data_IF_352042420441
#
_entry.id   IF_352042420441
#
_cell.length_a   1.000
_cell.length_b   1.000
_cell.length_c   1.000
_cell.angle_alpha   90.00
_cell.angle_beta   90.00
_cell.angle_gamma   90.00
#
_symmetry.space_group_name_H-M   'P 1'
#
loop_
_entity.id
_entity.type
_entity.pdbx_description
1 polymer ?
#
# COMPACT_ATOMS: atom_id res chain seq x y z
N UNK A 1 -5.64 -14.47 -11.94
CA UNK A 1 -3.93 -13.61 -11.65
C UNK A 1 -3.75 -14.43 -10.60
N UNK A 2 -2.59 -14.49 -10.29
CA UNK A 2 -1.67 -15.29 -8.92
C UNK A 2 -2.29 -14.18 -8.10
N UNK A 3 -2.10 -14.88 -6.85
CA UNK A 3 -2.45 -13.60 -5.62
C UNK A 3 -1.48 -12.60 -5.59
N UNK A 4 0.31 -13.15 -5.89
CA UNK A 4 1.48 -12.55 -6.02
C UNK A 4 1.64 -11.59 -6.92
N UNK A 5 0.63 -11.28 -7.98
CA UNK A 5 0.27 -10.40 -9.30
C UNK A 5 -1.00 -9.38 -9.16
N UNK A 6 -1.54 -9.44 -7.56
CA UNK A 6 -2.83 -9.10 -7.65
C UNK A 6 -2.43 -7.08 -6.86
N UNK A 7 -3.24 -6.64 -7.00
CA UNK A 7 -3.58 -5.28 -5.70
C UNK A 7 -4.12 -5.95 -4.75
N UNK A 8 -3.84 -5.25 -3.54
CA UNK A 8 -4.26 -6.24 -2.31
C UNK A 8 -4.35 -4.53 -1.49
N UNK A 9 -5.66 -4.68 -0.98
CA UNK A 9 -6.24 -3.45 0.36
C UNK A 9 -6.58 -4.24 1.58
N UNK A 10 -5.73 -3.44 2.54
CA UNK A 10 -6.29 -3.77 4.05
C UNK A 10 -6.73 -2.09 4.45
N UNK A 11 -7.40 -2.95 5.63
CA UNK A 11 -8.39 -3.71 6.33
C UNK A 11 -8.85 -4.49 5.37
N UNK A 12 -9.94 -5.47 5.03
CA UNK A 12 -10.76 -5.60 4.70
C UNK A 12 -12.24 -4.80 4.38
N UNK A 13 -12.51 -4.71 2.78
CA UNK A 13 -13.16 -3.80 2.99
C UNK A 13 -14.98 -4.17 2.18
N UNK A 14 -14.75 -5.11 0.96
CA UNK A 14 -16.15 -5.48 0.75
C UNK A 14 -17.06 -6.80 1.48
N UNK A 15 -16.18 -7.46 2.19
CA UNK A 15 -16.81 -8.62 3.10
C UNK A 15 -18.02 -7.91 3.74
N UNK A 16 -18.40 -9.28 4.44
CA UNK A 16 -19.60 -9.24 5.43
C UNK A 16 -19.25 -9.34 7.12
N UNK A 17 -19.49 -9.39 7.48
CA UNK A 17 -18.73 -9.84 9.02
C UNK A 17 -18.80 -11.30 9.18
N UNK A 18 -20.08 -11.70 8.55
CA UNK A 18 -20.45 -13.40 8.27
C UNK A 18 -19.14 -13.99 7.34
N UNK A 19 -19.16 -13.72 6.57
CA UNK A 19 -18.09 -14.04 5.27
C UNK A 19 -16.43 -14.39 5.96
N UNK A 20 -16.36 -12.73 6.81
CA UNK A 20 -14.86 -12.81 7.38
C UNK A 20 -15.22 -13.68 8.89
N UNK A 21 -15.97 -14.18 9.32
CA UNK A 21 -15.73 -14.79 10.50
C UNK A 21 -15.71 -16.49 10.09
N UNK A 22 -16.68 -16.48 8.55
CA UNK A 22 -16.11 -18.05 8.52
C UNK A 22 -14.64 -18.49 7.73
N UNK A 23 -14.12 -17.13 6.91
CA UNK A 23 -12.85 -17.40 6.28
C UNK A 23 -12.15 -17.46 7.46
N UNK A 24 -12.26 -16.72 8.86
CA UNK A 24 -11.42 -16.75 10.37
C UNK A 24 -11.29 -18.14 10.95
N UNK A 25 -12.58 -18.56 10.89
CA UNK A 25 -12.63 -19.89 11.40
C UNK A 25 -12.38 -21.33 10.56
N UNK A 26 -12.49 -20.79 9.46
CA UNK A 26 -12.35 -21.96 8.35
C UNK A 26 -10.40 -21.70 8.35
N UNK A 27 -9.48 -20.80 8.40
CA UNK A 27 -8.46 -20.53 8.77
C UNK A 27 -7.49 -21.10 9.84
N UNK A 28 -8.23 -20.98 11.61
CA UNK A 28 -7.59 -21.49 12.14
C UNK A 28 -7.97 -23.31 12.17
N UNK A 29 -9.07 -23.80 11.52
CA UNK A 29 -9.52 -25.04 11.58
C UNK A 29 -8.37 -25.92 10.36
N UNK A 30 -7.99 -24.80 9.68
CA UNK A 30 -6.87 -25.87 8.68
C UNK A 30 -5.75 -25.58 9.37
N UNK A 31 -5.02 -24.53 9.90
CA UNK A 31 -4.10 -24.49 10.67
C UNK A 31 -3.94 -25.69 11.60
N UNK A 32 -5.15 -25.49 12.41
CA UNK A 32 -4.88 -26.96 13.71
C UNK A 32 -5.04 -27.97 13.19
N UNK A 33 -5.10 -28.77 12.21
CA UNK A 33 -5.35 -29.85 10.99
C UNK A 33 -4.15 -30.25 10.67
N UNK A 34 -3.28 -29.17 10.33
CA UNK A 34 -1.99 -29.14 9.53
C UNK A 34 -0.89 -28.76 10.41
N UNK A 35 -1.51 -29.03 12.49
CA UNK A 35 -0.29 -28.66 13.25
C UNK A 35 0.84 -27.86 12.47
N UNK A 36 0.56 -26.28 12.47
CA UNK A 36 1.29 -25.56 11.88
C UNK A 36 1.80 -24.96 13.42
N UNK A 37 2.97 -24.73 14.05
CA UNK A 37 3.43 -24.28 15.15
C UNK A 37 4.05 -23.20 14.62
N UNK A 38 3.89 -21.66 14.10
CA UNK A 38 4.39 -20.53 13.88
C UNK A 38 3.17 -19.20 12.99
N UNK A 39 3.98 -19.02 12.17
CA UNK A 39 3.64 -18.12 10.93
C UNK A 39 3.09 -18.96 9.61
N UNK A 40 2.10 -18.46 9.08
CA UNK A 40 1.38 -19.21 8.19
C UNK A 40 0.54 -17.89 7.10
N UNK A 41 0.61 -18.68 5.81
CA UNK A 41 -0.17 -17.74 5.35
C UNK A 41 -1.56 -18.28 4.44
N UNK A 42 -3.02 -18.27 4.20
CA UNK A 42 -3.93 -19.00 4.07
C UNK A 42 -4.78 -18.14 3.34
N UNK A 43 -5.05 -18.62 1.47
CA UNK A 43 -5.65 -18.13 0.45
C UNK A 43 -6.75 -18.46 0.14
N UNK A 44 -7.87 -17.55 0.39
CA UNK A 44 -9.09 -18.14 -0.06
C UNK A 44 -9.56 -17.08 -1.59
N UNK A 45 -10.19 -18.26 -2.02
CA UNK A 45 -11.17 -17.22 -2.94
C UNK A 45 -12.70 -17.36 -3.14
N UNK A 46 -13.23 -16.66 -2.28
CA UNK A 46 -14.94 -15.83 -2.33
C UNK A 46 -16.05 -16.04 -3.34
N UNK A 47 -16.81 -16.53 -3.53
CA UNK A 47 -17.72 -16.35 -4.90
C UNK A 47 -18.45 -14.95 -4.19
N UNK A 48 -18.47 -13.54 -4.91
CA UNK A 48 -19.06 -12.97 -4.47
C UNK A 48 -20.75 -12.81 -4.52
N UNK A 49 -21.21 -13.66 -5.43
CA UNK A 49 -22.42 -13.78 -4.66
C UNK A 49 -23.31 -14.97 -4.22
N UNK A 50 -22.76 -15.32 -3.38
CA UNK A 50 -22.45 -16.89 -2.41
C UNK A 50 -21.87 -16.31 -1.19
N UNK A 51 -21.98 -17.63 -0.05
CA UNK A 51 -20.44 -17.68 1.16
C UNK A 51 -19.80 -18.95 0.97
N UNK A 52 -19.74 -19.41 -0.51
CA UNK A 52 -18.88 -20.11 -1.26
C UNK A 52 -17.55 -19.99 -1.82
N UNK A 53 -16.55 -20.73 -0.97
CA UNK A 53 -15.26 -20.18 -0.72
C UNK A 53 -14.68 -20.99 -1.39
N UNK A 54 -12.86 -20.96 -2.13
CA UNK A 54 -12.36 -22.31 -2.20
C UNK A 54 -11.10 -21.82 -1.50
N UNK A 55 -10.48 -22.76 -1.25
CA UNK A 55 -9.24 -22.65 -0.54
C UNK A 55 -7.79 -22.99 -1.75
N UNK A 56 -7.13 -21.75 -2.09
CA UNK A 56 -6.32 -21.54 -2.93
C UNK A 56 -5.05 -22.31 -2.55
N UNK A 57 -4.34 -21.98 -1.66
CA UNK A 57 -3.24 -22.66 -0.99
C UNK A 57 -3.05 -22.02 0.65
N UNK A 58 -2.17 -23.03 1.04
CA UNK A 58 -1.75 -22.46 2.09
C UNK A 58 -0.51 -22.43 2.66
N UNK A 59 0.46 -21.73 3.45
CA UNK A 59 1.87 -21.43 2.88
C UNK A 59 2.56 -21.26 4.38
N UNK A 60 2.82 -22.84 5.62
CA UNK A 60 3.09 -22.94 6.63
C UNK A 60 4.57 -22.39 6.62
N UNK A 61 4.90 -21.14 6.63
CA UNK A 61 6.47 -20.30 6.53
C UNK A 61 6.19 -18.34 6.54
N UNK A 62 6.89 -17.78 6.88
CA UNK A 62 6.80 -16.75 7.40
C UNK A 62 7.82 -16.27 5.77
N UNK A 63 7.15 -15.09 4.92
CA UNK A 63 7.16 -15.39 3.58
C UNK A 63 7.78 -13.37 3.37
N UNK A 64 7.69 -13.35 2.12
CA UNK A 64 7.84 -11.82 1.75
C UNK A 64 6.43 -10.85 2.23
N UNK A 65 5.69 -11.82 2.06
CA UNK A 65 4.20 -11.38 2.54
C UNK A 65 3.75 -10.86 3.79
N UNK A 66 4.55 -11.98 4.74
CA UNK A 66 4.73 -11.69 5.86
C UNK A 66 5.32 -10.83 6.37
N UNK A 67 6.10 -9.93 5.74
CA UNK A 67 7.54 -9.06 6.13
C UNK A 67 6.30 -7.36 5.74
N UNK A 68 5.35 -7.66 4.71
CA UNK A 68 4.98 -6.72 4.56
C UNK A 68 3.74 -6.42 5.26
N UNK A 69 2.74 -7.56 5.29
CA UNK A 69 1.97 -7.66 6.93
C UNK A 69 2.45 -7.01 8.09
N UNK A 70 3.73 -7.48 8.13
CA UNK A 70 4.38 -6.91 9.59
C UNK A 70 4.14 -5.84 9.90
N UNK A 71 4.65 -5.01 8.66
CA UNK A 71 4.94 -3.33 8.25
C UNK A 71 3.52 -2.69 8.62
N UNK A 72 2.69 -3.02 7.25
CA UNK A 72 1.29 -2.70 7.12
C UNK A 72 0.57 -3.01 9.18
N UNK A 73 0.43 -3.76 9.68
CA UNK A 73 -0.10 -3.80 10.95
C UNK A 73 0.64 -3.42 11.96
N UNK A 74 1.81 -3.21 12.25
CA UNK A 74 2.81 -3.13 13.22
C UNK A 74 2.66 -4.50 14.11
N UNK A 75 2.65 -5.49 13.73
CA UNK A 75 2.36 -6.96 14.33
C UNK A 75 3.45 -7.57 14.01
N UNK A 76 4.68 -8.03 14.85
CA UNK A 76 6.31 -8.25 15.01
C UNK A 76 6.08 -10.22 14.55
N UNK A 77 5.46 -10.64 13.05
CA UNK A 77 4.99 -11.66 12.61
C UNK A 77 6.54 -13.08 12.66
N UNK A 78 7.63 -12.07 12.61
CA UNK A 78 8.46 -12.98 12.43
C UNK A 78 9.19 -12.88 13.68
N UNK A 79 9.09 -12.07 14.58
CA UNK A 79 9.68 -12.00 16.03
C UNK A 79 8.64 -13.00 16.66
N UNK A 80 7.76 -12.85 16.62
CA UNK A 80 6.24 -13.94 17.31
C UNK A 80 6.73 -15.28 17.05
N UNK A 81 6.27 -15.80 15.50
CA UNK A 81 7.15 -16.87 15.18
C UNK A 81 7.95 -17.64 16.00
N UNK A 82 9.37 -16.89 15.49
CA UNK A 82 10.79 -17.41 16.27
C UNK A 82 10.71 -17.59 17.79
N UNK A 83 9.76 -16.70 18.83
CA UNK A 83 9.15 -17.00 19.93
C UNK A 83 8.02 -18.35 20.01
N UNK A 84 7.43 -18.66 19.37
CA UNK A 84 6.77 -19.61 18.81
C UNK A 84 7.52 -21.10 18.65
N UNK A 85 8.77 -20.68 17.90
CA UNK A 85 9.52 -21.91 17.27
C UNK A 85 10.26 -22.77 18.70
N UNK A 86 10.92 -21.60 19.98
CA UNK A 86 10.98 -22.48 20.62
C UNK A 86 10.45 -22.70 22.13
N UNK A 87 8.70 -22.81 22.11
CA UNK A 87 7.86 -23.14 22.71
C UNK A 87 7.34 -22.37 23.41
N UNK A 88 7.51 -20.87 23.61
CA UNK A 88 6.51 -19.96 23.94
C UNK A 88 4.89 -20.35 23.24
N UNK A 89 4.23 -19.72 24.63
CA UNK A 89 2.45 -19.65 24.21
C UNK A 89 2.21 -18.06 23.60
N UNK A 90 1.31 -18.08 22.80
CA UNK A 90 1.10 -16.41 22.40
C UNK A 90 0.53 -15.66 23.68
N UNK A 91 0.16 -16.38 24.23
CA UNK A 91 -0.24 -15.09 25.50
C UNK A 91 0.98 -14.96 26.63
N UNK A 92 2.02 -15.89 25.93
CA UNK A 92 3.38 -15.42 26.76
C UNK A 92 3.98 -14.56 26.19
N UNK A 93 3.79 -14.60 24.69
CA UNK A 93 4.75 -13.61 24.09
C UNK A 93 4.33 -11.97 23.93
N UNK A 94 4.85 -10.93 24.63
CA UNK A 94 4.75 -9.49 25.37
C UNK A 94 4.61 -8.84 23.88
N UNK A 95 3.88 -7.94 23.64
CA UNK A 95 3.86 -7.34 22.48
C UNK A 95 3.62 -5.57 22.59
N UNK A 96 4.31 -4.90 23.30
CA UNK A 96 4.29 -3.42 23.56
C UNK A 96 3.86 -3.42 24.70
N UNK A 97 1.74 -3.23 25.21
CA UNK A 97 1.68 -3.24 26.28
C UNK A 97 0.72 -4.42 26.66
N UNK A 98 0.35 -5.53 25.67
CA UNK A 98 -0.24 -6.51 25.36
C UNK A 98 0.52 -7.71 25.10
N UNK A 99 -0.37 -9.08 24.66
CA UNK A 99 0.54 -10.20 24.30
C UNK A 99 0.12 -10.12 23.04
N UNK A 100 0.96 -11.61 22.21
CA UNK A 100 0.87 -11.48 20.56
C UNK A 100 -0.76 -12.66 20.56
N UNK A 101 -1.85 -12.99 21.54
CA UNK A 101 -2.66 -13.52 20.87
C UNK A 101 -4.07 -12.36 20.84
N UNK A 102 -3.44 -11.41 19.43
CA UNK A 102 -5.00 -10.31 19.74
C UNK A 102 -5.22 -10.24 18.35
N UNK A 103 -6.15 -9.84 18.08
CA UNK A 103 -6.17 -9.76 15.83
C UNK A 103 -5.89 -8.33 15.86
N UNK A 104 -4.86 -7.52 15.13
CA UNK A 104 -5.00 -6.60 14.76
C UNK A 104 -5.86 -5.65 14.25
N UNK A 105 -6.18 -4.20 14.44
CA UNK A 105 -7.32 -3.79 13.64
C UNK A 105 -6.66 -2.51 13.39
N UNK A 106 -7.04 -2.06 11.96
CA UNK A 106 -6.45 -0.50 11.60
C UNK A 106 -7.35 0.45 11.41
N UNK A 107 -7.29 1.21 11.60
CA UNK A 107 -7.93 2.83 11.80
C UNK A 107 -6.81 3.73 10.16
N UNK A 108 -6.14 3.03 9.23
CA UNK A 108 -6.22 3.69 7.82
C UNK A 108 -6.37 2.40 6.93
N UNK A 109 -5.90 2.61 5.93
CA UNK A 109 -5.78 1.90 4.88
C UNK A 109 -4.64 1.69 3.70
N UNK A 110 -4.43 0.75 3.47
CA UNK A 110 -2.96 0.28 2.69
C UNK A 110 -3.22 -0.20 1.63
N UNK A 111 -2.64 0.35 0.70
CA UNK A 111 -2.59 -0.57 -0.55
C UNK A 111 -1.01 -1.12 -1.52
N UNK A 112 -1.09 -2.49 -1.03
CA UNK A 112 -0.31 -3.16 -1.76
C UNK A 112 -0.47 -3.67 -3.28
N UNK A 113 0.52 -3.17 -4.13
CA UNK A 113 0.89 -3.10 -5.30
C UNK A 113 2.37 -3.82 -5.79
N UNK A 114 2.00 -4.86 -6.99
CA UNK A 114 2.76 -5.56 -7.25
C UNK A 114 3.77 -4.84 -8.34
N UNK A 115 5.26 -4.99 -8.67
CA UNK A 115 5.96 -4.45 -9.52
C UNK A 115 6.41 -5.51 -10.57
N UNK A 116 6.18 -4.87 -11.90
CA UNK A 116 6.46 -5.80 -12.40
C UNK A 116 7.48 -5.45 -13.29
N UNK A 117 8.22 -6.48 -14.10
CA UNK A 117 9.44 -6.11 -14.54
C UNK A 117 9.04 -5.96 -16.11
N UNK A 118 7.88 -5.78 -17.07
CA UNK A 118 7.75 -5.22 -18.29
C UNK A 118 8.69 -4.49 -18.97
N UNK A 119 8.58 -3.21 -18.12
CA UNK A 119 10.09 -2.02 -18.26
C UNK A 119 11.64 -2.51 -18.88
N UNK A 120 11.39 -3.49 -18.12
CA UNK A 120 13.53 -4.32 -18.40
C UNK A 120 13.19 -5.16 -19.59
N UNK A 121 11.80 -6.23 -19.54
CA UNK A 121 12.03 -6.90 -20.77
C UNK A 121 10.67 -6.84 -21.12
N UNK A 122 10.84 -6.31 -22.49
CA UNK A 122 9.98 -5.43 -23.37
C UNK A 122 9.54 -6.02 -24.49
N UNK A 123 10.43 -7.54 -24.45
CA UNK A 123 9.64 -8.91 -25.23
C UNK A 123 8.51 -9.48 -24.84
N UNK A 124 8.54 -8.92 -23.35
CA UNK A 124 7.46 -10.17 -22.58
C UNK A 124 6.04 -10.00 -22.53
N UNK A 125 5.16 -11.17 -23.13
CA UNK A 125 4.00 -10.72 -23.27
C UNK A 125 3.11 -10.38 -21.28
N UNK A 126 2.57 -8.72 -21.80
CA UNK A 126 1.86 -7.87 -20.84
C UNK A 126 0.31 -8.54 -20.39
N UNK A 127 0.46 -10.13 -19.99
CA UNK A 127 -0.78 -10.77 -20.02
C UNK A 127 -0.47 -11.32 -18.04
N UNK A 128 -1.36 -11.24 -17.54
CA UNK A 128 -1.48 -11.80 -16.44
C UNK A 128 -2.09 -13.11 -15.73
N UNK A 129 -1.51 -14.18 -15.62
CA UNK A 129 -2.30 -15.22 -15.18
C UNK A 129 -2.14 -16.29 -13.99
N UNK A 130 -1.90 -17.12 -13.82
CA UNK A 130 -1.63 -18.14 -12.86
C UNK A 130 -0.67 -18.50 -12.46
N UNK A 131 0.65 -17.56 -12.93
CA UNK A 131 1.89 -17.89 -12.76
C UNK A 131 2.24 -16.61 -12.16
N UNK A 132 3.15 -16.63 -11.27
CA UNK A 132 3.31 -14.81 -11.05
C UNK A 132 5.15 -14.48 -11.71
N UNK A 133 4.51 -13.18 -11.91
CA UNK A 133 5.26 -12.57 -12.78
C UNK A 133 6.10 -11.07 -12.02
N UNK A 134 5.05 -10.86 -11.15
CA UNK A 134 5.90 -9.53 -10.55
C UNK A 134 7.44 -10.08 -9.31
N UNK A 135 7.70 -9.04 -9.32
CA UNK A 135 9.76 -9.22 -9.15
C UNK A 135 9.88 -8.64 -7.60
N UNK A 136 8.89 -7.64 -6.94
CA UNK A 136 8.46 -7.10 -6.05
C UNK A 136 6.97 -6.51 -5.94
N UNK A 137 7.47 -5.73 -4.32
CA UNK A 137 5.78 -4.77 -4.20
C UNK A 137 5.89 -3.81 -3.75
N UNK A 138 5.01 -2.66 -3.88
CA UNK A 138 4.87 -1.55 -2.92
C UNK A 138 3.86 -1.42 -1.92
N UNK A 139 3.98 -0.46 -0.97
CA UNK A 139 2.84 -0.52 -0.06
C UNK A 139 2.67 1.08 0.03
N UNK A 140 1.34 1.23 -0.37
CA UNK A 140 0.81 2.59 0.11
C UNK A 140 0.35 2.91 1.32
N UNK A 141 -0.18 3.63 2.16
CA UNK A 141 -0.30 3.70 3.61
C UNK A 141 -1.28 4.97 3.45
N UNK A 142 -2.58 5.63 4.06
CA UNK A 142 -3.03 6.19 3.62
C UNK A 142 -4.12 6.67 4.71
N UNK A 143 -5.18 7.41 4.66
CA UNK A 143 -6.13 8.22 5.84
C UNK A 143 -7.83 7.54 4.93
N UNK A 144 -7.54 6.95 3.76
CA UNK A 144 -8.64 6.74 2.87
C UNK A 144 -7.94 5.81 1.69
N UNK A 145 -8.56 4.91 0.64
CA UNK A 145 -8.14 4.35 -0.51
C UNK A 145 -7.29 5.36 -1.38
N UNK A 146 -7.99 6.05 -1.54
CA UNK A 146 -7.39 6.75 -2.74
C UNK A 146 -6.12 7.73 -2.47
N UNK A 147 -5.61 7.62 -1.44
CA UNK A 147 -4.56 8.61 -0.74
C UNK A 147 -3.27 7.14 -0.63
N UNK A 148 -3.77 6.03 -0.58
CA UNK A 148 -2.61 4.68 -0.22
C UNK A 148 -2.59 4.14 -1.46
N UNK A 149 -3.68 4.46 -2.25
CA UNK A 149 -3.33 3.60 -3.78
C UNK A 149 -2.70 4.81 -4.64
N UNK A 150 -2.40 6.18 -4.60
CA UNK A 150 -1.32 7.42 -5.45
C UNK A 150 -0.46 7.44 -4.73
N UNK A 151 -0.12 6.79 -3.49
CA UNK A 151 1.30 6.71 -2.69
C UNK A 151 1.71 5.33 -3.13
N UNK A 152 1.27 4.28 -3.55
CA UNK A 152 1.79 3.31 -3.87
C UNK A 152 2.03 3.22 -5.51
N UNK A 153 1.27 3.79 -6.09
CA UNK A 153 1.59 4.25 -7.83
C UNK A 153 2.87 5.18 -7.65
N UNK A 154 2.69 5.88 -6.91
CA UNK A 154 4.31 6.28 -6.77
C UNK A 154 5.51 5.73 -6.82
N UNK A 155 5.23 4.86 -5.81
CA UNK A 155 6.12 4.06 -5.14
C UNK A 155 6.68 2.86 -6.33
N UNK A 156 6.40 2.69 -7.42
CA UNK A 156 6.15 1.80 -7.92
C UNK A 156 7.58 1.30 -9.21
N UNK A 157 7.97 3.06 -8.74
CA UNK A 157 9.12 3.32 -9.83
C UNK A 157 9.26 3.30 -11.33
N UNK A 158 7.73 3.43 -11.67
CA UNK A 158 7.81 3.57 -13.55
C UNK A 158 7.30 4.36 -14.06
N UNK A 159 7.72 5.33 -13.06
CA UNK A 159 7.82 7.01 -13.89
C UNK A 159 6.15 7.49 -13.42
N UNK A 160 5.63 6.77 -13.32
CA UNK A 160 3.98 7.33 -13.03
C UNK A 160 3.82 7.88 -11.53
N UNK A 161 2.95 9.42 -11.38
CA UNK A 161 3.02 9.96 -10.53
C UNK A 161 1.58 10.42 -10.18
N UNK A 162 0.68 9.86 -11.01
CA UNK A 162 -0.63 9.54 -10.13
C UNK A 162 -1.11 8.19 -11.27
N UNK A 163 -2.41 8.44 -11.15
CA UNK A 163 -3.40 7.35 -12.00
C UNK A 163 -3.65 7.49 -13.32
N UNK A 164 -2.61 8.11 -14.03
CA UNK A 164 -2.09 8.41 -15.72
C UNK A 164 -1.09 7.72 -16.24
N UNK A 165 -1.28 7.16 -17.21
CA UNK A 165 0.09 6.50 -18.30
C UNK A 165 -0.09 7.75 -20.26
N UNK A 166 0.35 7.74 -20.10
CA UNK A 166 0.23 8.46 -21.77
C UNK A 166 -0.17 7.69 -22.97
N UNK A 167 0.55 6.15 -22.39
CA UNK A 167 0.23 5.14 -23.62
C UNK A 167 -1.08 4.80 -24.15
N UNK A 168 -1.65 5.05 -23.22
CA UNK A 168 -3.28 5.35 -23.64
C UNK A 168 -4.73 6.78 -23.94
N UNK A 169 -3.77 7.07 -24.06
CA UNK A 169 -4.28 8.95 -24.94
C UNK A 169 -4.84 8.68 -26.21
N UNK A 170 -3.92 8.26 -27.14
CA UNK A 170 -4.10 7.66 -28.50
C UNK A 170 -5.24 6.98 -28.69
N UNK A 171 -5.31 5.63 -27.74
CA UNK A 171 -6.19 4.27 -27.71
C UNK A 171 -7.58 4.99 -28.00
N UNK A 172 -8.84 4.24 -28.62
CA UNK A 172 -10.17 4.68 -28.95
C UNK A 172 -10.99 4.02 -27.08
N UNK A 173 -11.85 5.01 -27.13
CA UNK A 173 -12.71 4.23 -25.73
C UNK A 173 -12.85 2.41 -26.26
N UNK A 174 -13.11 2.35 -27.85
CA UNK A 174 -13.60 0.83 -27.53
C UNK A 174 -12.21 -0.03 -27.47
N UNK A 175 -10.92 0.14 -28.24
CA UNK A 175 -10.10 -0.55 -27.87
C UNK A 175 -9.38 -0.35 -26.43
N UNK A 176 -9.42 0.43 -25.73
CA UNK A 176 -9.47 0.42 -24.45
C UNK A 176 -10.65 -0.45 -23.51
N UNK A 177 -11.96 -0.47 -24.01
CA UNK A 177 -12.49 -1.60 -23.28
C UNK A 177 -12.10 -3.07 -23.92
N UNK A 178 -11.46 -3.19 -24.78
CA UNK A 178 -11.33 -4.60 -24.60
C UNK A 178 -9.93 -5.00 -24.46
N UNK A 179 -8.47 -3.63 -24.33
CA UNK A 179 -7.51 -3.75 -23.31
C UNK A 179 -8.47 -4.19 -21.78
N UNK A 180 -8.98 -3.83 -21.63
CA UNK A 180 -9.22 -3.95 -20.21
C UNK A 180 -9.94 -5.45 -19.52
N UNK A 181 -10.17 -6.27 -21.16
CA UNK A 181 -10.83 -7.48 -20.98
C UNK A 181 -10.09 -8.45 -20.42
N UNK A 182 -8.18 -8.36 -21.12
CA UNK A 182 -7.45 -8.89 -20.44
C UNK A 182 -6.71 -8.26 -19.11
N UNK A 183 -6.31 -9.45 -18.44
CA UNK A 183 -5.53 -8.89 -16.91
C UNK A 183 -4.06 -8.74 -17.76
N UNK A 184 -3.79 -7.29 -17.48
CA UNK A 184 -2.14 -6.69 -17.10
C UNK A 184 -2.03 -5.43 -16.23
N UNK A 185 -0.73 -6.09 -15.76
CA UNK A 185 0.26 -5.04 -14.91
C UNK A 185 0.16 -3.45 -14.96
N UNK A 186 -0.85 -2.69 -16.06
CA UNK A 186 -1.61 -1.75 -16.25
C UNK A 186 -2.72 -1.10 -16.68
N UNK A 187 -3.58 -2.05 -16.55
CA UNK A 187 -5.37 -2.12 -16.63
C UNK A 187 -6.01 -1.00 -15.47
N UNK A 188 -4.90 -0.56 -14.59
CA UNK A 188 -5.46 0.77 -13.54
C UNK A 188 -5.31 1.84 -14.41
N UNK A 189 -4.28 2.25 -15.33
CA UNK A 189 -4.12 3.04 -16.11
C UNK A 189 -5.11 3.40 -17.28
N UNK A 190 -5.52 1.96 -18.04
CA UNK A 190 -6.54 2.37 -18.83
C UNK A 190 -7.76 2.20 -18.34
N UNK A 191 -8.19 1.55 -16.68
CA UNK A 191 -9.66 2.00 -16.29
C UNK A 191 -9.26 3.43 -15.78
N UNK A 192 -8.78 4.07 -15.47
CA UNK A 192 -8.58 5.16 -15.01
C UNK A 192 -9.33 6.39 -16.71
N UNK A 193 -8.49 6.25 -17.20
CA UNK A 193 -8.42 6.78 -18.90
C UNK A 193 -10.28 6.47 -19.45
N UNK A 194 -10.09 5.23 -18.98
CA UNK A 194 -12.04 5.21 -19.83
C UNK A 194 -13.28 5.70 -18.88
N UNK A 195 -13.10 5.26 -17.23
CA UNK A 195 -13.69 6.45 -16.99
C UNK A 195 -13.50 7.78 -17.09
N UNK A 196 -12.41 8.61 -17.18
CA UNK A 196 -12.10 9.80 -17.46
C UNK A 196 -13.29 10.38 -18.94
N UNK A 197 -12.74 9.18 -19.83
CA UNK A 197 -14.01 9.50 -21.08
C UNK A 197 -15.08 9.30 -20.71
N UNK A 198 -15.72 9.25 -19.49
CA UNK A 198 -17.66 8.43 -19.23
C UNK A 198 -17.55 7.67 -19.16
N UNK A 199 -16.86 6.45 -19.38
CA UNK A 199 -17.85 4.77 -19.02
C UNK A 199 -17.72 4.65 -17.83
N UNK A 200 -19.35 3.91 -17.16
CA UNK A 200 -20.01 4.28 -16.13
C UNK A 200 -18.35 2.62 -15.26
N UNK A 201 -19.18 3.20 -14.29
CA UNK A 201 -17.94 1.49 -13.11
C UNK A 201 -18.90 0.80 -13.55
N UNK A 202 -20.31 0.57 -13.82
CA UNK A 202 -21.28 -0.79 -14.04
C UNK A 202 -20.43 -1.66 -15.44
N UNK A 203 -20.38 -0.80 -16.11
CA UNK A 203 -19.67 -0.91 -17.36
C UNK A 203 -18.60 -1.66 -17.03
N UNK A 204 -17.81 -0.69 -16.94
CA UNK A 204 -16.22 -1.60 -16.49
C UNK A 204 -16.36 -2.95 -15.49
N UNK A 205 -16.84 -2.77 -14.63
CA UNK A 205 -17.13 -4.26 -13.45
C UNK A 205 -17.48 -5.30 -14.70
N UNK A 206 -18.56 -5.23 -15.74
CA UNK A 206 -19.22 -6.04 -16.42
C UNK A 206 -17.92 -7.00 -16.63
N UNK A 207 -17.14 -5.86 -17.44
CA UNK A 207 -15.82 -6.69 -18.38
C UNK A 207 -14.91 -7.33 -17.55
N UNK A 208 -14.87 -6.88 -16.25
CA UNK A 208 -13.44 -7.07 -15.71
C UNK A 208 -13.64 -7.70 -14.41
N UNK A 209 -14.99 -8.05 -13.67
CA UNK A 209 -15.58 -8.72 -12.45
C UNK A 209 -14.60 -7.59 -11.51
N UNK A 210 -14.19 -6.92 -11.44
CA UNK A 210 -13.02 -5.92 -10.51
C UNK A 210 -14.41 -5.38 -9.60
N UNK A 211 -14.75 -5.26 -8.09
CA UNK A 211 -15.87 -4.69 -7.04
C UNK A 211 -15.68 -3.20 -7.62
N UNK A 212 -17.06 -2.82 -7.51
CA UNK A 212 -17.62 -1.35 -7.70
C UNK A 212 -17.48 -0.42 -6.70
N UNK A 213 -16.82 -1.28 -5.64
CA UNK A 213 -15.90 -0.42 -4.43
C UNK A 213 -14.80 0.75 -4.79
N UNK A 214 -14.00 -0.72 -5.75
CA UNK A 214 -12.36 0.13 -6.06
C UNK A 214 -13.02 0.55 -7.31
N UNK A 215 -13.27 0.21 -8.31
CA UNK A 215 -13.91 1.47 -9.04
C UNK A 215 -14.70 2.40 -8.94
N UNK A 216 -14.97 2.82 -7.83
CA UNK A 216 -15.49 3.98 -7.31
C UNK A 216 -13.98 4.70 -6.62
N UNK A 217 -13.99 4.45 -5.87
CA UNK A 217 -12.48 4.91 -5.31
C UNK A 217 -11.67 5.56 -7.02
N UNK A 218 -10.89 4.72 -7.82
CA UNK A 218 -10.63 5.58 -9.00
C UNK A 218 -11.66 6.49 -9.40
N UNK A 219 -12.58 6.56 -9.74
CA UNK A 219 -13.58 7.46 -10.39
C UNK A 219 -13.47 8.60 -9.10
N UNK A 220 -13.64 8.73 -8.26
CA UNK A 220 -13.35 9.82 -7.47
C UNK A 220 -11.66 10.26 -7.61
N UNK A 221 -10.60 10.16 -7.61
CA UNK A 221 -9.43 10.14 -8.38
C UNK A 221 -10.01 11.05 -8.59
N UNK A 222 -10.75 10.16 -10.30
CA UNK A 222 -10.84 11.25 -11.58
C UNK A 222 -11.82 12.46 -11.68
N UNK A 223 -13.05 12.15 -10.87
CA UNK A 223 -13.70 13.69 -10.34
C UNK A 223 -12.96 14.55 -9.44
N UNK A 224 -12.03 14.43 -8.83
CA UNK A 224 -11.09 15.50 -7.82
C UNK A 224 -10.23 16.09 -9.47
N UNK A 225 -9.86 15.07 -10.17
CA UNK A 225 -9.03 15.97 -11.27
C UNK A 225 -9.42 17.26 -11.95
N UNK A 226 -11.06 16.58 -12.59
CA UNK A 226 -11.87 17.52 -13.04
C UNK A 226 -12.11 18.43 -12.16
N UNK A 227 -12.69 18.66 -11.19
CA UNK A 227 -12.43 19.40 -9.97
C UNK A 227 -11.72 20.43 -9.69
N UNK A 228 -10.07 20.01 -10.21
CA UNK A 228 -8.97 20.81 -9.66
C UNK A 228 -9.01 21.91 -10.69
N UNK A 229 -9.12 21.10 -12.01
CA UNK A 229 -8.96 21.62 -13.56
C UNK A 229 -9.78 23.50 -13.42
N UNK A 230 -11.44 22.96 -12.56
CA UNK A 230 -12.16 23.88 -12.38
C UNK A 230 -11.75 24.98 -11.14
N UNK A 231 -10.88 24.59 -10.61
CA UNK A 231 -10.99 25.37 -9.26
C UNK A 231 -9.33 25.57 -8.57
N UNK A 232 -9.13 26.45 -9.81
CA UNK A 232 -7.65 27.03 -10.10
C UNK A 232 -6.93 27.59 -8.77
N UNK A 233 -6.10 27.44 -7.78
CA UNK A 233 -5.95 28.07 -7.03
C UNK A 233 -6.57 28.67 -5.58
N UNK A 234 -7.45 27.58 -5.63
CA UNK A 234 -8.63 27.68 -4.38
C UNK A 234 -8.20 26.34 -3.30
N UNK A 235 -8.10 27.15 -2.33
CA UNK A 235 -7.33 26.60 -1.01
C UNK A 235 -7.96 25.33 -0.87
N UNK A 236 -9.08 25.27 -0.87
CA UNK A 236 -10.07 24.55 -0.11
C UNK A 236 -9.80 22.92 -1.59
N UNK A 237 -10.37 23.49 -2.18
CA UNK A 237 -9.75 22.46 -3.45
C UNK A 237 -8.47 21.53 -3.33
N UNK A 238 -7.54 22.17 -3.02
CA UNK A 238 -6.26 21.26 -2.87
C UNK A 238 -6.27 20.49 -2.12
N UNK A 239 -6.44 21.19 -0.51
CA UNK A 239 -6.98 20.75 0.94
C UNK A 239 -7.14 19.37 0.35
N UNK A 240 -8.24 19.42 -0.34
CA UNK A 240 -9.31 18.47 -0.38
C UNK A 240 -8.26 17.32 -1.38
N UNK A 241 -7.60 17.79 -2.16
CA UNK A 241 -6.99 16.97 -3.29
C UNK A 241 -5.74 16.08 -2.38
N UNK A 242 -5.00 17.26 -1.41
CA UNK A 242 -4.10 16.27 -0.87
C UNK A 242 -4.46 15.46 0.05
N UNK A 243 -5.24 15.39 1.11
CA UNK A 243 -6.53 14.16 1.59
C UNK A 243 -6.39 12.89 0.55
N UNK A 244 -6.63 13.14 -0.89
CA UNK A 244 -6.83 12.35 -1.33
C UNK A 244 -5.51 11.49 -1.98
N UNK A 245 -4.12 12.40 -1.65
CA UNK A 245 -3.09 11.91 -2.43
C UNK A 245 -2.42 12.70 -3.29
N UNK A 246 -2.93 13.32 -3.84
CA UNK A 246 -2.41 14.40 -5.04
C UNK A 246 -0.94 14.51 -4.80
N UNK A 247 -0.04 14.92 -5.73
CA UNK A 247 1.00 15.42 -5.20
C UNK A 247 1.13 16.37 -5.85
N UNK A 248 1.90 17.35 -5.39
CA UNK A 248 1.82 18.81 -5.89
C UNK A 248 2.71 18.66 -7.37
N UNK A 249 3.66 17.89 -7.78
CA UNK A 249 3.86 17.55 -8.71
C UNK A 249 2.60 17.20 -9.99
N UNK A 250 1.26 16.44 -9.73
CA UNK A 250 0.11 15.89 -10.02
C UNK A 250 -0.26 17.48 -10.13
N UNK A 251 -1.19 18.05 -9.40
CA UNK A 251 -1.58 19.35 -9.32
C UNK A 251 -0.73 20.29 -10.26
N UNK A 252 0.47 20.67 -10.52
CA UNK A 252 1.04 21.69 -11.89
C UNK A 252 1.09 21.55 -12.89
N UNK A 253 0.60 20.37 -12.90
CA UNK A 253 0.27 19.94 -14.42
C UNK A 253 -1.28 20.44 -14.53
N UNK A 254 -2.21 20.06 -13.26
CA UNK A 254 -3.62 19.96 -13.75
C UNK A 254 -3.83 22.03 -14.05
N UNK A 255 -3.04 22.38 -13.09
CA UNK A 255 -2.80 24.17 -13.14
C UNK A 255 -2.20 24.86 -13.77
N UNK A 256 -1.28 23.77 -14.81
CA UNK A 256 -0.29 24.60 -15.36
C UNK A 256 0.70 25.56 -15.12
N UNK A 257 1.11 25.16 -13.71
CA UNK A 257 2.18 25.92 -13.14
C UNK A 257 3.32 25.24 -12.88
N UNK A 258 4.38 25.63 -11.99
CA UNK A 258 5.50 24.51 -11.53
C UNK A 258 5.38 24.06 -9.96
N UNK A 259 5.73 22.99 -9.99
CA UNK A 259 5.55 22.47 -9.03
C UNK A 259 5.51 23.19 -7.51
N UNK A 260 6.62 24.10 -7.93
CA UNK A 260 7.06 25.01 -6.35
C UNK A 260 6.02 26.04 -6.22
N UNK A 261 5.23 26.43 -7.24
CA UNK A 261 4.16 27.03 -7.27
C UNK A 261 3.19 26.68 -6.36
N UNK A 262 2.64 25.62 -6.41
CA UNK A 262 1.83 24.60 -6.31
C UNK A 262 2.23 24.43 -4.49
N UNK A 263 3.70 23.76 -4.07
CA UNK A 263 4.29 23.78 -3.03
C UNK A 263 4.38 25.17 -1.78
N UNK A 264 4.42 26.72 -2.75
CA UNK A 264 4.67 27.53 -2.12
C UNK A 264 2.94 28.29 -1.55
N UNK A 265 1.85 28.13 -2.46
CA UNK A 265 0.45 27.85 -2.34
C UNK A 265 0.30 27.10 -1.17
N UNK A 266 0.35 26.22 -0.87
CA UNK A 266 0.13 24.94 0.17
C UNK A 266 0.50 25.20 1.31
N UNK A 267 1.94 26.29 1.42
CA UNK A 267 2.51 26.36 2.75
C UNK A 267 2.12 27.81 2.90
N UNK A 268 2.00 28.98 2.16
CA UNK A 268 1.42 30.02 2.59
C UNK A 268 -0.16 29.73 3.46
N UNK A 269 -0.95 28.68 2.99
CA UNK A 269 -1.96 28.59 3.29
C UNK A 269 -2.68 27.79 4.24
N UNK A 270 -0.91 27.08 5.27
CA UNK A 270 -0.82 26.58 6.08
C UNK A 270 -1.23 24.75 6.13
N UNK A 271 -0.92 24.25 4.74
CA UNK A 271 -1.16 22.98 4.67
C UNK A 271 -0.07 22.66 4.87
N UNK A 272 0.14 21.58 5.61
CA UNK A 272 0.80 20.79 6.14
C UNK A 272 0.67 19.44 6.07
N UNK A 273 1.68 18.25 6.12
CA UNK A 273 1.33 17.09 6.29
C UNK A 273 1.56 17.08 7.65
N UNK A 274 0.58 15.87 8.68
CA UNK A 274 0.98 15.70 9.32
C UNK A 274 1.38 13.93 9.49
N UNK A 275 2.26 13.36 10.47
CA UNK A 275 3.08 12.38 11.00
C UNK A 275 2.13 11.39 11.74
N UNK A 276 1.33 10.47 11.18
CA UNK A 276 0.57 9.29 11.96
C UNK A 276 1.60 8.39 12.25
N UNK A 277 1.28 7.21 13.17
CA UNK A 277 1.79 6.23 13.63
C UNK A 277 1.34 5.32 12.77
N UNK A 278 2.16 3.71 12.40
CA UNK A 278 1.04 2.60 11.93
C UNK A 278 1.25 1.68 13.44
N UNK A 279 -0.15 2.23 13.78
CA UNK A 279 -0.51 1.37 15.32
C UNK A 279 -1.64 0.23 14.87
N UNK A 280 -1.34 -1.06 15.46
CA UNK A 280 -1.89 -1.82 15.01
C UNK A 280 -3.17 -2.15 16.26
N UNK A 281 -3.41 -1.93 16.92
CA UNK A 281 -4.46 -2.27 18.22
C UNK A 281 -4.33 -1.23 18.99
N UNK A 282 -4.27 0.06 18.78
CA UNK A 282 -4.54 1.08 20.04
C UNK A 282 -3.80 0.69 21.34
N UNK A 283 -2.81 -0.22 21.16
CA UNK A 283 -1.97 -0.77 22.28
C UNK A 283 -1.22 0.59 23.74
N UNK A 284 -1.39 1.65 23.32
CA UNK A 284 -0.78 2.50 23.96
C UNK A 284 -0.04 2.75 24.00
N UNK A 285 1.65 2.41 23.28
CA UNK A 285 2.47 2.46 23.25
C UNK A 285 2.76 2.85 22.27
N UNK A 286 3.93 3.96 22.03
CA UNK A 286 4.73 5.04 21.09
C UNK A 286 5.61 4.07 20.63
N UNK A 287 5.28 3.75 18.76
CA UNK A 287 5.92 3.49 17.71
C UNK A 287 6.15 4.18 16.87
N UNK A 288 7.36 4.38 16.87
CA UNK A 288 8.28 5.48 15.95
C UNK A 288 8.30 5.02 14.37
N UNK A 289 7.38 4.52 14.18
CA UNK A 289 6.88 4.22 12.49
C UNK A 289 6.22 5.16 11.94
N UNK A 290 5.50 5.85 10.72
CA UNK A 290 5.21 7.26 10.37
C UNK A 290 4.77 6.70 9.06
N UNK A 291 3.79 7.14 8.95
CA UNK A 291 2.83 7.30 7.30
C UNK A 291 2.89 9.03 7.74
N UNK A 292 2.90 9.64 6.40
CA UNK A 292 2.60 11.22 6.16
C UNK A 292 0.76 10.95 5.81
N UNK A 293 -0.12 12.13 6.33
CA UNK A 293 -1.28 12.27 5.35
C UNK A 293 -1.39 13.74 5.67
N UNK A 294 -2.34 14.46 5.03
CA UNK A 294 -3.16 15.70 5.25
C UNK A 294 -4.28 15.46 5.73
N UNK A 295 -4.59 14.32 6.44
CA UNK A 295 -5.64 13.78 7.32
C UNK A 295 -5.42 14.13 8.89
N UNK A 296 -6.01 14.20 9.61
CA UNK A 296 -5.77 14.02 11.07
C UNK A 296 -4.31 14.96 11.41
N UNK A 297 -4.07 14.91 13.22
CA UNK A 297 -3.11 15.73 13.69
C UNK A 297 -1.82 15.00 13.30
N UNK A 298 -0.71 15.36 13.73
CA UNK A 298 0.69 15.33 13.54
C UNK A 298 0.75 14.30 15.33
N UNK A 299 1.55 13.07 15.08
CA UNK A 299 1.20 12.25 16.72
C UNK A 299 3.25 11.92 16.90
N UNK A 300 3.51 12.87 15.95
CA UNK A 300 5.16 12.29 16.44
C UNK A 300 5.83 13.26 17.68
N UNK A 301 7.14 12.65 17.84
CA UNK A 301 7.28 12.69 19.65
C UNK A 301 8.25 13.82 18.64
N UNK A 302 8.65 15.18 18.85
CA UNK A 302 9.82 16.16 19.00
C UNK A 302 10.84 16.07 20.00
N UNK A 303 11.80 15.41 19.98
CA UNK A 303 12.84 15.68 20.91
C UNK A 303 14.02 16.71 20.71
N UNK A 304 14.75 17.71 21.66
CA UNK A 304 15.61 18.37 21.62
C UNK A 304 16.94 17.65 20.86
N UNK A 305 17.11 16.58 20.29
CA UNK A 305 18.41 15.75 20.18
C UNK A 305 18.62 16.51 18.87
N UNK A 306 20.19 17.14 18.18
CA UNK A 306 20.35 16.92 16.80
C UNK A 306 19.54 16.12 15.69
N UNK A 307 19.32 15.78 14.93
CA UNK A 307 18.31 14.75 14.01
C UNK A 307 19.46 14.78 13.03
N UNK A 308 19.77 13.38 12.32
CA UNK A 308 19.83 13.13 11.14
C UNK A 308 19.44 11.99 10.62
N UNK A 309 18.49 12.69 9.02
CA UNK A 309 17.65 12.12 7.95
C UNK A 309 18.61 11.36 7.41
N UNK A 310 18.44 10.29 7.39
CA UNK A 310 19.14 9.03 6.51
C UNK A 310 17.91 8.84 5.33
N UNK A 311 18.06 8.53 4.06
CA UNK A 311 17.13 8.85 2.88
C UNK A 311 17.88 7.66 2.47
N UNK A 312 16.74 6.76 2.81
CA UNK A 312 17.30 5.05 3.04
C UNK A 312 17.02 4.30 1.29
N UNK A 313 17.36 3.12 1.18
CA UNK A 313 17.57 2.28 -0.05
C UNK A 313 18.54 2.81 -0.85
N UNK A 314 18.55 4.19 -0.66
CA UNK A 314 20.18 4.24 -2.06
C UNK A 314 19.94 4.45 -3.13
N UNK A 315 20.55 3.60 -4.07
CA UNK A 315 20.60 2.78 -5.56
C UNK A 315 19.37 1.70 -5.56
N UNK A 316 18.89 1.14 -4.37
CA UNK A 316 18.58 -0.53 -4.58
C UNK A 316 17.07 0.07 -4.75
N UNK A 317 16.30 -0.84 -5.45
CA UNK A 317 15.15 -0.86 -6.47
C UNK A 317 14.38 -1.82 -5.66
N UNK A 318 12.73 -1.34 -6.28
CA UNK A 318 11.65 -2.09 -5.82
C UNK A 318 12.31 -4.06 -6.44
N UNK A 319 12.04 -4.92 -5.61
CA UNK A 319 12.18 -6.14 -6.38
C UNK A 319 13.63 -6.69 -6.09
N UNK A 320 14.46 -5.88 -5.97
CA UNK A 320 15.86 -6.08 -5.20
C UNK A 320 16.36 -6.92 -3.74
N UNK A 321 17.34 -7.60 -3.27
CA UNK A 321 17.80 -8.23 -1.99
C UNK A 321 17.13 -6.92 -1.47
N UNK A 322 17.06 -7.37 -0.05
CA UNK A 322 16.92 -6.89 1.09
C UNK A 322 18.25 -6.34 1.80
N UNK A 323 19.00 -7.45 1.43
CA UNK A 323 20.33 -7.59 2.23
C UNK A 323 21.53 -6.43 1.41
N UNK A 324 20.78 -5.72 0.31
CA UNK A 324 21.63 -4.62 -0.36
C UNK A 324 21.23 -3.14 0.80
N UNK A 325 20.36 -3.14 1.75
CA UNK A 325 20.10 -2.35 2.88
C UNK A 325 20.67 -2.03 4.34
N UNK A 326 21.85 -3.01 3.99
CA UNK A 326 22.86 -2.83 4.89
C UNK A 326 23.36 -1.83 5.43
N UNK A 327 23.82 -1.05 4.38
CA UNK A 327 24.47 0.37 5.20
C UNK A 327 23.27 0.74 5.49
N UNK A 328 22.38 0.96 5.07
CA UNK A 328 21.79 1.62 6.14
C UNK A 328 21.23 1.46 6.97
N UNK A 329 21.43 0.41 7.65
CA UNK A 329 21.03 -0.21 8.89
C UNK A 329 22.45 0.18 9.67
N UNK A 330 23.58 0.19 8.94
CA UNK A 330 24.62 0.71 10.10
C UNK A 330 24.46 2.32 10.09
N UNK A 331 24.05 2.87 9.18
CA UNK A 331 24.40 4.18 8.94
C UNK A 331 23.09 4.46 10.37
N UNK A 332 22.31 4.26 10.26
CA UNK A 332 21.25 4.61 11.61
C UNK A 332 22.12 4.34 12.69
N UNK A 333 22.76 2.98 13.04
CA UNK A 333 22.88 2.70 14.18
C UNK A 333 24.55 3.58 14.32
N UNK A 334 25.32 3.68 13.68
CA UNK A 334 26.71 4.97 13.64
C UNK A 334 26.08 6.42 14.13
N UNK A 335 24.65 6.40 13.59
CA UNK A 335 24.51 7.99 14.12
C UNK A 335 23.65 7.54 15.58
N UNK A 336 23.26 6.97 15.86
CA UNK A 336 22.75 6.60 17.06
C UNK A 336 23.56 6.29 18.09
N UNK A 337 25.05 5.88 17.64
CA UNK A 337 25.92 5.58 18.82
C UNK A 337 26.57 7.39 18.77
N UNK A 338 26.76 7.58 17.64
CA UNK A 338 27.28 8.85 17.82
C UNK A 338 26.46 10.00 18.74
N UNK A 339 25.73 9.74 19.12
CA UNK A 339 24.63 10.41 20.16
C UNK A 339 23.16 11.58 19.46
N UNK A 340 23.36 10.96 18.19
CA UNK A 340 21.80 11.62 17.16
C UNK A 340 20.69 11.41 16.90
N UNK A 341 19.95 11.44 17.26
CA UNK A 341 18.56 10.98 16.44
C UNK A 341 18.55 10.45 15.15
N UNK A 342 18.06 9.59 14.92
CA UNK A 342 18.53 8.89 13.52
C UNK A 342 16.89 9.41 12.97
N UNK A 343 16.37 9.37 11.94
CA UNK A 343 15.19 9.11 10.85
C UNK A 343 15.64 8.53 9.76
N UNK A 344 14.85 7.71 9.50
CA UNK A 344 14.94 7.26 8.38
C UNK A 344 13.69 7.27 7.15
N UNK A 345 13.94 7.24 5.95
CA UNK A 345 12.72 7.50 4.98
C UNK A 345 13.05 6.89 3.66
N UNK A 346 12.16 5.95 3.71
CA UNK A 346 12.11 4.71 2.90
C UNK A 346 11.13 4.30 1.81
N UNK A 347 10.90 4.49 0.70
CA UNK A 347 9.89 4.08 0.21
C UNK A 347 9.33 2.12 0.16
N UNK A 348 10.51 1.52 0.28
CA UNK A 348 11.13 0.39 0.11
C UNK A 348 10.46 -0.81 1.02
N UNK A 349 8.49 -1.35 1.27
CA UNK A 349 8.61 -2.30 2.61
C UNK A 349 9.67 -3.30 2.52
N UNK A 350 10.29 -3.53 1.57
CA UNK A 350 11.15 -4.89 1.98
C UNK A 350 12.21 -4.74 2.28
N UNK A 351 12.87 -3.21 2.89
CA UNK A 351 14.01 -2.97 3.52
C UNK A 351 13.92 -3.65 5.32
N UNK A 352 14.63 -4.10 5.76
CA UNK A 352 15.41 -4.23 7.23
C UNK A 352 15.83 -3.17 7.66
N UNK A 353 16.30 -2.12 7.34
CA UNK A 353 16.50 -0.70 7.88
C UNK A 353 15.43 -0.31 8.54
N UNK A 354 13.86 -0.12 8.22
CA UNK A 354 13.05 0.23 8.98
C UNK A 354 12.27 -0.68 10.09
N UNK A 355 12.99 -1.82 10.30
CA UNK A 355 12.56 -2.54 11.66
C UNK A 355 13.58 -2.27 12.71
N UNK A 356 14.51 -1.18 12.84
CA UNK A 356 15.49 -0.85 14.10
C UNK A 356 14.74 0.40 14.84
#
# INVERSE_FOLDING_TARGET
VHTGDSAVVAPIMTLSDHDMKMLNDSAIKIIRALKVEGGCNVQFALDPNSSKYYLIEVNPRVSRSSALASKASGYPIARVTAKIAVGMALEDIKIANTNAAFEPKLDYVITKLPRFPFDKFTSAINILGTQMMATGEVMGIGSNLEESLLKGIRSLEVGANHIYHHKFDDMTTEELLDYISVFRSDNIFAIAEIIYRGVTVEQIHEITAIDVYFLNAIKRIVDMEEYLKLHVKEPEALLDAKKMGFSDKYVSRLWKCSETDVSDFRREHGMFPAFRMVDTCHTGAYIPYFYSSYTGGNVSRLTNKKKIVVLGAGPIRIGQGVEFDYSTVHAVMTIKKAGYEAIIINNNPETVSTDY
#
